data_IF_017090272295
#
_entry.id   IF_017090272295
#
_cell.length_a   1.000
_cell.length_b   1.000
_cell.length_c   1.000
_cell.angle_alpha   90.00
_cell.angle_beta   90.00
_cell.angle_gamma   90.00
#
_symmetry.space_group_name_H-M   'P 1'
#
loop_
_entity.id
_entity.type
_entity.pdbx_description
1 polymer ?
#
# COMPACT_ATOMS: atom_id res chain seq x y z
N UNK A 1 -8.88 15.88 -25.61
CA UNK A 1 -8.18 15.88 -24.33
C UNK A 1 -8.18 14.61 -23.98
N UNK A 2 -6.71 13.60 -23.38
CA UNK A 2 -6.43 12.19 -23.16
C UNK A 2 -6.48 12.88 -21.95
N UNK A 3 -7.94 11.83 -21.08
CA UNK A 3 -8.29 11.63 -19.61
C UNK A 3 -7.35 10.61 -18.88
N UNK A 4 -7.46 10.78 -17.72
CA UNK A 4 -6.67 10.14 -16.45
C UNK A 4 -4.93 10.10 -17.15
N UNK A 5 -4.56 11.64 -17.48
CA UNK A 5 -2.69 12.21 -17.36
C UNK A 5 -2.13 11.52 -16.32
N UNK A 6 -2.84 12.13 -15.47
CA UNK A 6 -2.00 12.08 -13.73
C UNK A 6 -2.12 10.39 -12.60
N UNK A 7 -1.76 10.34 -13.30
CA UNK A 7 -1.92 8.10 -12.44
C UNK A 7 -0.75 8.07 -12.25
N UNK A 8 -1.38 7.00 -11.05
CA UNK A 8 0.47 6.12 -10.58
C UNK A 8 0.18 4.69 -9.86
N UNK A 9 0.68 3.92 -10.28
CA UNK A 9 0.03 2.67 -9.42
C UNK A 9 1.06 2.41 -7.94
N UNK A 10 0.08 2.18 -6.87
CA UNK A 10 0.74 2.35 -5.74
C UNK A 10 1.52 0.81 -5.19
N UNK A 11 0.49 -0.25 -5.35
CA UNK A 11 0.76 -1.39 -4.67
C UNK A 11 0.45 -2.33 -5.89
N UNK A 12 0.66 -3.98 -5.36
CA UNK A 12 -0.58 -4.84 -5.30
C UNK A 12 -0.69 -5.80 -4.29
N UNK A 13 -1.49 -6.74 -4.31
CA UNK A 13 -1.76 -7.66 -3.27
C UNK A 13 -2.56 -9.00 -3.62
N UNK A 14 -2.37 -10.07 -3.35
CA UNK A 14 -3.40 -10.80 -3.72
C UNK A 14 -4.61 -10.57 -3.00
N UNK A 15 -5.79 -11.18 -4.07
CA UNK A 15 -6.88 -11.17 -3.34
C UNK A 15 -7.97 -12.42 -3.71
N UNK A 16 -8.87 -12.30 -2.79
CA UNK A 16 -9.31 -13.52 -3.27
C UNK A 16 -10.93 -13.83 -3.97
N UNK A 17 -11.18 -14.29 -4.87
CA UNK A 17 -12.55 -14.20 -5.58
C UNK A 17 -13.57 -13.99 -4.61
N UNK A 18 -14.01 -13.17 -4.82
CA UNK A 18 -15.86 -12.90 -4.06
C UNK A 18 -15.15 -12.90 -2.23
N UNK A 19 -14.00 -12.76 -2.13
CA UNK A 19 -13.50 -12.49 -0.61
C UNK A 19 -13.27 -14.10 -0.03
N UNK A 20 -13.69 -15.14 -0.89
CA UNK A 20 -13.84 -16.62 -0.10
C UNK A 20 -12.14 -16.98 -0.76
N UNK A 21 -11.73 -17.69 0.89
CA UNK A 21 -9.88 -18.42 0.61
C UNK A 21 -10.34 -19.23 -0.01
N UNK A 22 -10.89 -20.45 -0.58
CA UNK A 22 -11.60 -21.79 -1.08
C UNK A 22 -11.27 -21.19 -2.70
N UNK A 23 -11.69 -20.17 -3.01
CA UNK A 23 -11.51 -19.75 -3.90
C UNK A 23 -10.28 -19.44 -4.83
N UNK A 24 -10.12 -19.16 -6.12
CA UNK A 24 -8.96 -19.09 -7.19
C UNK A 24 -8.55 -17.63 -6.10
N UNK A 25 -6.86 -17.61 -6.29
CA UNK A 25 -6.06 -16.18 -5.79
C UNK A 25 -6.27 -15.38 -6.84
N UNK A 26 -6.75 -14.26 -6.67
CA UNK A 26 -6.50 -13.04 -7.84
C UNK A 26 -5.21 -11.96 -7.85
N UNK A 27 -4.85 -11.11 -8.94
CA UNK A 27 -3.65 -10.07 -8.67
C UNK A 27 -4.60 -9.13 -8.37
N UNK A 28 -4.81 -8.34 -7.54
CA UNK A 28 -5.06 -7.22 -7.75
C UNK A 28 -4.35 -5.78 -7.22
N UNK A 29 -4.01 -5.04 -8.69
CA UNK A 29 -3.48 -3.70 -8.26
C UNK A 29 -3.78 -2.69 -8.15
N UNK A 30 -3.53 -1.66 -7.14
CA UNK A 30 -3.96 -0.54 -6.86
C UNK A 30 -3.37 0.77 -7.54
N UNK A 31 -3.92 1.73 -7.58
CA UNK A 31 -3.62 2.90 -8.25
C UNK A 31 -4.40 4.23 -7.98
N UNK A 32 -4.09 5.31 -8.16
CA UNK A 32 -4.59 6.04 -7.87
C UNK A 32 -4.38 7.64 -8.73
N UNK A 33 -5.61 8.69 -9.40
CA UNK A 33 -5.74 9.11 -10.67
C UNK A 33 -6.18 10.45 -9.64
N UNK A 34 -5.34 11.98 -10.32
CA UNK A 34 -5.75 13.21 -9.79
C UNK A 34 -5.74 13.71 -11.28
N UNK A 35 -6.51 15.36 -11.05
CA UNK A 35 -7.32 15.83 -12.32
C UNK A 35 -5.25 16.61 -12.68
N UNK A 36 -4.92 17.29 -11.79
CA UNK A 36 -3.48 17.78 -11.86
C UNK A 36 -2.10 16.91 -11.07
N UNK A 37 -0.98 17.54 -12.22
CA UNK A 37 0.02 16.46 -11.49
C UNK A 37 0.51 16.87 -9.75
N UNK A 38 0.35 18.14 -9.53
CA UNK A 38 0.61 18.79 -8.55
C UNK A 38 -0.17 18.20 -7.31
N UNK A 39 -1.47 17.84 -7.51
CA UNK A 39 -1.99 16.99 -6.55
C UNK A 39 -1.67 15.05 -6.28
N UNK A 40 -1.21 14.87 -7.42
CA UNK A 40 -0.81 13.51 -7.74
C UNK A 40 0.92 13.94 -6.77
N UNK A 41 1.63 14.67 -7.30
CA UNK A 41 2.80 14.93 -6.47
C UNK A 41 2.79 14.81 -4.97
N UNK A 42 1.93 15.54 -4.44
CA UNK A 42 1.80 16.25 -3.04
C UNK A 42 0.77 14.50 -2.55
N UNK A 43 0.01 13.84 -3.31
CA UNK A 43 -0.65 12.94 -2.69
C UNK A 43 0.63 11.39 -2.22
N UNK A 44 1.73 11.84 -3.31
CA UNK A 44 2.55 10.99 -2.86
C UNK A 44 3.71 10.98 -2.40
N UNK A 45 3.95 12.16 -1.93
CA UNK A 45 4.83 13.08 -0.46
C UNK A 45 3.87 12.51 0.86
N UNK A 46 2.62 12.48 0.94
CA UNK A 46 2.07 12.29 1.88
C UNK A 46 2.01 10.74 2.37
N UNK A 47 2.10 9.91 1.31
CA UNK A 47 1.91 8.43 1.04
C UNK A 47 3.46 8.27 2.08
N UNK A 48 4.56 8.72 1.17
CA UNK A 48 6.14 8.66 1.88
C UNK A 48 6.26 8.90 3.33
N UNK A 49 5.54 9.91 3.62
CA UNK A 49 5.83 10.98 4.82
C UNK A 49 4.54 9.99 5.76
N UNK A 50 3.51 8.87 5.03
CA UNK A 50 3.11 8.17 6.47
C UNK A 50 3.68 6.98 6.23
N UNK A 51 4.28 6.53 5.62
CA UNK A 51 5.45 5.10 5.55
C UNK A 51 6.36 5.39 6.53
N UNK A 52 7.27 6.37 6.29
CA UNK A 52 8.38 7.01 7.57
C UNK A 52 7.38 6.47 8.60
N UNK A 53 6.27 7.06 9.34
CA UNK A 53 5.89 6.36 10.47
C UNK A 53 5.58 5.27 11.23
N UNK A 54 5.21 4.63 10.08
CA UNK A 54 4.83 3.56 10.18
C UNK A 54 4.98 2.56 11.42
N UNK A 55 4.23 2.23 12.30
CA UNK A 55 5.28 1.94 13.56
C UNK A 55 6.22 0.30 13.72
N UNK A 56 5.63 -0.44 12.70
CA UNK A 56 6.12 -1.70 12.72
C UNK A 56 7.28 -1.15 12.27
N UNK A 57 7.54 -0.21 11.16
CA UNK A 57 9.21 0.00 10.52
C UNK A 57 9.94 0.43 11.50
N UNK A 58 9.19 1.88 12.55
CA UNK A 58 9.83 2.30 13.43
C UNK A 58 9.94 1.61 15.05
N UNK A 59 8.95 0.41 15.21
CA UNK A 59 9.04 -0.65 16.21
C UNK A 59 10.44 -1.31 15.77
N UNK A 60 10.38 -1.60 14.43
CA UNK A 60 11.82 -2.38 14.25
C UNK A 60 13.54 -2.11 14.34
N UNK A 61 13.16 -0.48 13.88
CA UNK A 61 14.08 0.44 13.79
C UNK A 61 15.29 0.37 15.10
N UNK A 62 14.12 0.80 15.71
CA UNK A 62 14.24 1.17 17.17
C UNK A 62 14.50 0.33 18.04
N UNK A 63 14.16 -0.84 17.69
CA UNK A 63 14.31 -2.41 18.90
C UNK A 63 13.15 -2.26 19.83
N UNK A 64 12.04 -1.66 19.32
CA UNK A 64 11.20 -1.73 20.49
C UNK A 64 10.36 -2.82 20.67
N UNK A 65 9.86 -3.56 19.72
CA UNK A 65 9.01 -4.71 19.85
C UNK A 65 9.80 -5.68 18.28
N UNK A 66 9.63 -7.06 18.47
CA UNK A 66 9.73 -8.50 17.52
C UNK A 66 8.46 -8.76 17.56
N UNK A 67 8.55 -8.75 15.94
CA UNK A 67 7.22 -9.84 15.63
C UNK A 67 8.07 -11.31 15.94
N UNK A 68 7.50 -11.92 16.14
CA UNK A 68 8.01 -13.23 15.81
C UNK A 68 6.82 -14.41 15.47
N UNK A 69 7.29 -15.29 14.64
CA UNK A 69 6.21 -16.11 14.20
C UNK A 69 5.76 -17.34 15.06
N UNK A 70 6.57 -17.21 16.18
CA UNK A 70 6.19 -18.35 17.03
C UNK A 70 5.43 -17.68 17.83
N UNK A 71 5.17 -16.55 18.09
CA UNK A 71 4.12 -16.02 19.04
C UNK A 71 2.50 -16.18 18.42
N UNK A 72 2.55 -16.54 17.21
CA UNK A 72 0.78 -16.12 16.32
C UNK A 72 0.40 -17.84 16.21
N UNK A 73 1.19 -18.46 16.60
CA UNK A 73 1.29 -20.54 16.80
C UNK A 73 0.77 -20.46 18.15
#
# INVERSE_FOLDING_TARGET
VKACKNFKLTKHSGAYWKGDKENKVLQRIYGVCFETSEDLAKHLELLEEAKRRDHKKLGKELGLFMMSEYARS
#
